data_IF_415111416547
#
_entry.id   IF_415111416547
#
_cell.length_a   1.000
_cell.length_b   1.000
_cell.length_c   1.000
_cell.angle_alpha   90.00
_cell.angle_beta   90.00
_cell.angle_gamma   90.00
#
_symmetry.space_group_name_H-M   'P 1'
#
loop_
_entity.id
_entity.type
_entity.pdbx_description
1 polymer ?
#
# COMPACT_ATOMS: atom_id res chain seq x y z
N UNK A 1 28.78 -24.30 -31.80
CA UNK A 1 28.68 -24.26 -30.74
C UNK A 1 28.13 -22.55 -30.55
N UNK A 2 27.15 -22.34 -30.60
CA UNK A 2 26.25 -21.24 -30.56
C UNK A 2 24.93 -20.91 -29.29
N UNK A 3 25.59 -20.90 -28.20
CA UNK A 3 24.60 -20.51 -26.57
C UNK A 3 24.17 -19.26 -26.87
N UNK A 4 23.06 -18.85 -27.03
CA UNK A 4 21.37 -18.04 -26.64
C UNK A 4 21.73 -17.92 -25.01
N UNK A 5 22.19 -17.11 -24.96
CA UNK A 5 22.01 -16.44 -23.43
C UNK A 5 20.76 -15.78 -23.07
N UNK A 6 19.72 -16.24 -23.18
CA UNK A 6 18.46 -15.64 -22.24
C UNK A 6 18.60 -14.58 -21.60
N UNK A 7 18.66 -13.77 -21.25
CA UNK A 7 18.82 -12.93 -19.87
C UNK A 7 17.20 -12.88 -19.25
N UNK A 8 16.95 -13.64 -18.45
CA UNK A 8 15.84 -13.14 -17.38
C UNK A 8 16.12 -12.36 -16.94
N UNK A 9 15.15 -11.34 -16.91
CA UNK A 9 15.58 -10.04 -15.93
C UNK A 9 14.50 -10.59 -14.50
N UNK A 10 14.92 -11.25 -13.66
CA UNK A 10 14.14 -11.55 -12.32
C UNK A 10 13.90 -9.39 -11.85
N UNK A 11 12.81 -9.91 -11.91
CA UNK A 11 11.91 -8.04 -10.78
C UNK A 11 12.59 -8.89 -9.95
N UNK A 12 13.33 -7.98 -8.84
CA UNK A 12 13.35 -8.37 -7.60
C UNK A 12 12.52 -6.90 -7.46
N UNK A 13 10.90 -7.85 -6.76
CA UNK A 13 10.45 -6.82 -5.79
C UNK A 13 11.22 -6.61 -4.86
N UNK A 14 11.51 -5.46 -4.64
CA UNK A 14 11.91 -5.15 -3.03
C UNK A 14 10.94 -4.77 -2.63
N UNK A 15 11.02 -5.85 -1.17
CA UNK A 15 10.79 -5.82 -0.14
C UNK A 15 10.50 -4.90 0.53
N UNK A 16 9.88 -3.74 0.38
CA UNK A 16 10.21 -2.59 1.27
C UNK A 16 9.92 -2.80 3.25
N UNK A 17 11.13 -2.54 3.57
CA UNK A 17 10.87 -2.80 5.47
C UNK A 17 9.38 -2.27 5.82
N UNK A 18 8.58 -3.12 5.90
CA UNK A 18 7.73 -3.06 6.90
C UNK A 18 7.92 -2.09 8.02
N UNK A 19 8.03 -1.45 8.46
CA UNK A 19 8.10 -0.49 10.03
C UNK A 19 7.74 -1.32 10.66
N UNK A 20 8.40 -1.52 11.60
CA UNK A 20 8.44 -2.39 13.15
C UNK A 20 6.68 -2.24 13.90
N UNK A 21 6.28 -1.29 13.67
CA UNK A 21 5.07 -0.58 13.97
C UNK A 21 3.54 -0.56 13.02
N UNK A 22 3.80 -1.16 12.01
CA UNK A 22 3.03 -0.51 10.77
C UNK A 22 2.11 -1.61 10.73
N UNK A 23 0.27 -1.55 11.02
CA UNK A 23 -0.40 -2.77 11.11
C UNK A 23 -1.39 -2.09 10.37
N UNK A 24 -2.01 -3.13 10.10
CA UNK A 24 -3.60 -3.30 9.63
C UNK A 24 -4.82 -3.28 10.74
N UNK A 25 -5.59 -1.97 11.27
CA UNK A 25 -6.07 -1.90 11.85
C UNK A 25 -7.38 -2.56 11.19
N UNK A 26 -7.69 -2.13 10.11
CA UNK A 26 -9.50 -2.65 9.50
C UNK A 26 -9.06 -3.15 8.59
N UNK A 27 -9.62 -4.21 8.05
CA UNK A 27 -10.00 -4.61 6.66
C UNK A 27 -11.27 -5.46 6.47
N UNK A 28 -11.75 -4.79 5.63
CA UNK A 28 -13.73 -6.23 4.99
C UNK A 28 -13.28 -6.17 3.74
N UNK A 29 -13.15 -7.56 2.83
CA UNK A 29 -13.48 -7.98 1.93
C UNK A 29 -14.93 -7.67 1.26
N UNK A 30 -14.78 -7.24 -0.19
CA UNK A 30 -16.15 -7.11 -0.61
C UNK A 30 -16.78 -8.36 -0.77
N UNK A 31 -18.21 -8.13 -0.81
CA UNK A 31 -19.18 -9.13 -1.59
C UNK A 31 -19.24 -9.29 -2.92
N UNK A 32 -18.01 -8.97 -3.48
CA UNK A 32 -18.02 -9.16 -4.80
C UNK A 32 -16.58 -8.69 -5.93
N UNK A 33 -16.44 -8.74 -6.83
CA UNK A 33 -14.85 -8.53 -7.25
C UNK A 33 -15.06 -7.39 -7.44
N UNK A 34 -13.51 -6.75 -6.38
CA UNK A 34 -12.73 -5.44 -6.14
C UNK A 34 -11.68 -5.34 -7.79
N UNK A 35 -11.88 -4.29 -8.55
CA UNK A 35 -10.13 -4.57 -9.03
C UNK A 35 -9.29 -3.97 -8.67
N UNK A 36 -8.45 -5.35 -8.09
CA UNK A 36 -7.40 -5.19 -7.35
C UNK A 36 -5.89 -4.85 -8.36
N UNK A 37 -6.25 -4.75 -9.72
CA UNK A 37 -5.47 -4.41 -10.43
C UNK A 37 -5.06 -3.01 -10.63
N UNK A 38 -6.21 -2.25 -10.57
CA UNK A 38 -7.17 -0.81 -10.21
C UNK A 38 -6.21 -0.16 -9.32
N UNK A 39 -6.59 -0.94 -8.07
CA UNK A 39 -5.89 -0.31 -6.89
C UNK A 39 -4.65 -0.62 -6.64
N UNK A 40 -3.48 -1.54 -7.08
CA UNK A 40 -2.36 -1.78 -7.14
C UNK A 40 -1.79 -0.83 -8.07
N UNK A 41 -2.24 -0.02 -8.97
CA UNK A 41 -2.29 1.10 -9.77
C UNK A 41 -1.89 1.75 -8.92
N UNK A 42 -3.35 2.33 -8.38
CA UNK A 42 -3.50 3.67 -7.57
C UNK A 42 -2.57 3.46 -6.40
N UNK A 43 -2.10 2.77 -5.86
CA UNK A 43 -1.05 2.15 -4.49
C UNK A 43 0.20 2.81 -5.01
N UNK A 44 0.82 2.35 -5.59
CA UNK A 44 1.80 2.72 -6.51
C UNK A 44 2.11 4.47 -6.70
N UNK A 45 1.69 4.82 -7.83
CA UNK A 45 0.81 5.95 -7.97
C UNK A 45 0.89 7.06 -6.82
N UNK A 46 0.23 6.84 -5.52
CA UNK A 46 0.26 7.49 -4.66
C UNK A 46 1.36 7.54 -3.69
N UNK A 47 2.17 7.10 -3.93
CA UNK A 47 4.08 6.84 -2.88
C UNK A 47 4.27 8.44 -3.35
N UNK A 48 4.17 9.31 -3.76
CA UNK A 48 4.86 10.85 -3.98
C UNK A 48 3.84 11.81 -4.12
N UNK A 49 2.46 11.49 -4.00
CA UNK A 49 1.36 12.56 -4.13
C UNK A 49 0.43 12.40 -2.70
N UNK A 50 -0.33 13.74 -2.08
CA UNK A 50 -1.13 13.34 -1.26
C UNK A 50 -2.40 13.12 -1.58
N UNK A 51 -2.82 12.61 -1.14
CA UNK A 51 -3.84 11.34 -1.99
C UNK A 51 -5.41 11.41 -1.77
N UNK A 52 -5.02 11.90 -0.44
CA UNK A 52 -6.44 12.40 1.03
C UNK A 52 -7.56 12.65 0.01
N UNK A 53 -8.88 12.26 0.19
CA UNK A 53 -10.09 12.65 -0.56
C UNK A 53 -10.11 11.84 -2.48
N UNK A 54 -8.55 11.35 -2.73
CA UNK A 54 -9.26 10.56 -4.11
C UNK A 54 -9.84 9.66 -4.41
N UNK A 55 -10.68 9.42 -5.77
CA UNK A 55 -11.00 8.29 -5.97
C UNK A 55 -10.61 7.48 -6.61
N UNK A 56 -9.85 6.16 -6.37
CA UNK A 56 -9.87 5.37 -7.65
C UNK A 56 -9.07 3.88 -7.35
N UNK A 57 -9.67 3.31 -8.42
CA UNK A 57 -10.29 2.14 -8.51
C UNK A 57 -11.65 1.86 -7.95
N UNK A 58 -12.53 2.83 -8.05
CA UNK A 58 -13.61 2.55 -7.63
C UNK A 58 -13.98 2.74 -5.85
N UNK A 59 -12.62 3.70 -5.26
CA UNK A 59 -12.43 3.24 -4.18
C UNK A 59 -12.03 4.85 -3.50
N UNK A 60 -12.41 5.00 -2.34
CA UNK A 60 -12.38 6.14 -1.73
C UNK A 60 -11.07 6.27 -1.04
N UNK A 61 -9.56 6.86 -1.29
CA UNK A 61 -8.34 6.73 -0.83
C UNK A 61 -8.61 7.43 0.00
N UNK A 62 -7.88 7.34 1.50
CA UNK A 62 -7.01 8.62 2.48
C UNK A 62 -6.24 7.99 3.06
N UNK A 63 -5.21 9.01 3.34
CA UNK A 63 -3.88 9.70 3.94
C UNK A 63 -3.93 10.41 5.51
N UNK A 64 -3.40 10.27 6.17
CA UNK A 64 -3.48 11.37 7.44
C UNK A 64 -2.14 10.83 8.40
N UNK A 65 -1.97 12.00 8.99
CA UNK A 65 -0.91 11.68 10.04
C UNK A 65 -0.79 12.58 11.20
N UNK A 66 -0.64 12.64 12.65
CA UNK A 66 -0.47 12.94 13.76
C UNK A 66 1.08 13.12 14.07
N UNK A 67 1.77 14.54 14.49
CA UNK A 67 2.62 14.68 14.80
C UNK A 67 3.63 13.63 14.45
N UNK A 68 3.65 13.02 13.12
CA UNK A 68 4.53 12.40 12.30
C UNK A 68 5.03 12.91 11.38
N UNK A 69 6.66 12.86 12.00
CA UNK A 69 7.56 14.11 11.37
C UNK A 69 8.79 13.22 10.68
N UNK A 70 8.58 11.57 10.78
CA UNK A 70 9.73 10.59 9.65
C UNK A 70 9.25 10.92 7.92
N UNK A 71 10.51 10.85 7.52
CA UNK A 71 10.80 10.99 6.30
C UNK A 71 10.84 9.48 6.37
N UNK A 72 10.46 8.53 6.39
CA UNK A 72 9.72 7.04 6.27
C UNK A 72 8.52 7.52 5.52
N UNK A 73 8.14 7.79 4.64
CA UNK A 73 6.78 7.98 4.02
C UNK A 73 5.70 6.94 4.58
N UNK A 74 4.66 7.11 5.70
CA UNK A 74 3.70 6.35 5.73
C UNK A 74 3.44 5.03 4.29
N UNK A 75 3.76 5.17 3.27
CA UNK A 75 3.22 4.82 2.33
C UNK A 75 4.53 3.66 2.37
N UNK A 76 5.85 3.73 2.57
CA UNK A 76 6.78 2.68 2.89
C UNK A 76 6.32 1.72 3.51
N UNK A 77 6.15 1.91 5.14
CA UNK A 77 5.44 1.38 5.83
C UNK A 77 4.81 0.66 6.14
N UNK A 78 3.30 1.07 5.45
CA UNK A 78 2.27 0.18 5.19
C UNK A 78 1.95 -0.36 3.79
N UNK A 79 2.66 0.12 2.75
CA UNK A 79 2.14 -0.21 1.04
C UNK A 79 2.19 -2.12 1.24
N UNK A 80 3.25 -2.27 1.69
CA UNK A 80 3.61 -4.21 1.72
C UNK A 80 1.74 -4.94 2.15
N UNK A 81 1.06 -4.08 3.39
CA UNK A 81 0.34 -4.43 3.81
C UNK A 81 -0.84 -4.24 3.02
N UNK A 82 -1.20 -3.11 2.40
CA UNK A 82 -1.75 -2.62 1.62
C UNK A 82 -1.57 -3.56 0.67
N UNK A 83 -0.99 -3.90 -0.18
CA UNK A 83 -0.89 -4.98 -1.10
C UNK A 83 -1.20 -6.16 -1.11
N UNK A 84 -0.97 -6.64 0.36
CA UNK A 84 -1.50 -8.06 1.12
C UNK A 84 -3.43 -8.31 1.24
N UNK A 85 -3.55 -6.63 1.58
CA UNK A 85 -5.55 -6.75 1.95
C UNK A 85 -5.61 -6.71 0.08
N UNK A 86 -4.90 -5.91 -0.90
CA UNK A 86 -5.51 -5.90 -2.22
C UNK A 86 -5.72 -7.26 -2.53
N UNK A 87 -4.77 -8.00 -2.42
CA UNK A 87 -4.45 -9.65 -3.27
C UNK A 87 -5.74 -10.20 -2.69
N UNK A 88 -6.07 -10.30 -1.04
CA UNK A 88 -7.15 -10.63 -0.73
C UNK A 88 -8.59 -10.27 -0.68
N UNK A 89 -8.59 -9.42 -2.04
CA UNK A 89 -9.81 -8.84 -2.11
C UNK A 89 -10.66 -7.93 -1.13
N UNK A 90 -9.48 -7.09 -0.08
CA UNK A 90 -10.06 -5.95 0.55
C UNK A 90 -10.92 -4.87 0.02
N UNK A 91 -11.72 -4.47 0.08
CA UNK A 91 -13.06 -3.76 -0.22
C UNK A 91 -12.48 -2.23 0.39
N UNK A 92 -12.30 -2.13 1.75
CA UNK A 92 -12.13 -1.35 3.01
C UNK A 92 -11.13 -2.01 3.77
N UNK A 93 -9.65 -0.88 3.91
CA UNK A 93 -8.43 -1.16 4.62
C UNK A 93 -7.88 0.12 4.93
N UNK A 94 -7.14 -0.78 6.22
CA UNK A 94 -7.13 0.94 6.98
C UNK A 94 -5.42 0.16 7.32
N UNK A 95 -4.69 1.15 7.81
CA UNK A 95 -2.99 0.78 7.95
C UNK A 95 -2.56 1.46 8.49
N UNK A 96 -2.57 1.46 10.00
CA UNK A 96 -1.68 2.31 10.69
C UNK A 96 -0.38 2.28 10.86
N UNK A 97 0.87 3.27 11.43
CA UNK A 97 2.27 3.17 11.55
C UNK A 97 2.35 3.77 12.66
N UNK A 98 2.80 3.10 14.19
CA UNK A 98 2.64 4.12 15.07
C UNK A 98 3.92 4.25 15.65
N UNK A 99 4.79 5.59 16.14
CA UNK A 99 5.82 5.99 16.37
C UNK A 99 6.07 6.85 17.68
N UNK A 100 6.11 5.55 18.68
CA UNK A 100 5.64 6.66 20.35
C UNK A 100 4.40 7.36 20.17
N UNK A 101 4.64 8.77 20.40
CA UNK A 101 3.15 9.56 20.26
C UNK A 101 3.06 9.97 18.97
N UNK A 102 3.80 9.44 17.63
CA UNK A 102 3.13 10.10 16.34
C UNK A 102 2.42 8.85 15.63
N UNK A 103 1.95 8.79 14.61
CA UNK A 103 0.83 8.38 14.11
C UNK A 103 0.48 8.47 12.74
N UNK A 104 0.99 7.56 11.80
CA UNK A 104 0.40 8.07 10.44
C UNK A 104 -0.85 6.74 9.98
N UNK A 105 -1.81 6.92 9.27
CA UNK A 105 -2.65 6.28 8.60
C UNK A 105 -2.85 6.33 7.16
N UNK A 106 -3.07 5.28 6.37
CA UNK A 106 -3.57 4.93 5.23
C UNK A 106 -4.55 4.00 4.20
N UNK A 107 -5.56 4.63 3.63
CA UNK A 107 -6.12 3.69 3.18
C UNK A 107 -7.17 3.52 2.34
N UNK A 108 -7.90 2.52 1.70
CA UNK A 108 -9.33 2.79 1.06
C UNK A 108 -10.03 2.33 1.35
N UNK A 109 -11.78 3.10 1.48
CA UNK A 109 -13.13 2.20 1.43
C UNK A 109 -13.44 2.63 0.51
#
# INVERSE_FOLDING_TARGET
MQFTTAFLALAAFAVSQVSANASIVRQFNALGSTDQGALHTCLQNYRTDNWDGMDCGGRGWFKGTHDYKSPENCWDACAGLLVQAIDQGASDVECDDVEGGAKCWMGFH
#
